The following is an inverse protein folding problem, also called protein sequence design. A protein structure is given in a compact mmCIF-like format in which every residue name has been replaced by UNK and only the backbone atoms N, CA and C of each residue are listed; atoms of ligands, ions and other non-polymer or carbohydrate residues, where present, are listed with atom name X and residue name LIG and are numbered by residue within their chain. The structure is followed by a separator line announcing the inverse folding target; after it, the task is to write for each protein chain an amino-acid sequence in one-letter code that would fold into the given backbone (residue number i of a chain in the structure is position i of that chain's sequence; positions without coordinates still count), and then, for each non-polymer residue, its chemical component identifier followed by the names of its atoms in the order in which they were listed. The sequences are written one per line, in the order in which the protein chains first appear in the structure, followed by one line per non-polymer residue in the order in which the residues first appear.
data_IF_232112843787
#
_entry.id   IF_232112843787
#
_cell.length_a   1.000
_cell.length_b   1.000
_cell.length_c   1.000
_cell.angle_alpha   90.00
_cell.angle_beta   90.00
_cell.angle_gamma   90.00
#
_symmetry.space_group_name_H-M   'P 1'
#
loop_
_entity.id
_entity.type
_entity.pdbx_description
1 polymer ?
#
# COMPACT_ATOMS: atom_id res chain seq x y z
N UNK A 1 24.91 -0.89 17.22
CA UNK A 1 23.97 -1.45 18.20
C UNK A 1 23.36 -2.34 17.22
N UNK A 2 23.02 -3.33 18.07
CA UNK A 2 22.25 -3.99 17.48
C UNK A 2 20.36 -3.20 17.59
N UNK A 3 19.46 -3.34 16.66
CA UNK A 3 18.21 -3.11 16.85
C UNK A 3 17.46 -4.43 17.63
N UNK A 4 17.57 -4.35 19.13
CA UNK A 4 16.63 -5.51 19.55
C UNK A 4 15.56 -6.02 19.17
N UNK A 5 15.03 -5.98 18.21
CA UNK A 5 13.83 -6.58 16.96
C UNK A 5 14.53 -7.15 15.65
N UNK A 6 14.09 -8.26 15.94
CA UNK A 6 14.25 -8.85 14.06
C UNK A 6 13.78 -8.69 13.08
N UNK A 7 13.70 -8.74 11.56
CA UNK A 7 13.34 -7.88 10.56
C UNK A 7 11.37 -8.10 10.92
N UNK A 8 11.04 -6.80 10.09
CA UNK A 8 9.28 -6.64 10.27
C UNK A 8 8.73 -8.04 9.23
N UNK A 9 7.65 -8.31 10.08
CA UNK A 9 6.88 -9.78 9.44
C UNK A 9 5.48 -8.55 9.10
N UNK A 10 5.17 -9.15 7.79
CA UNK A 10 4.36 -8.72 7.02
C UNK A 10 3.03 -9.93 7.03
N UNK A 11 2.07 -9.54 7.35
CA UNK A 11 0.59 -10.26 7.34
C UNK A 11 -0.55 -9.87 6.60
N UNK A 12 -1.22 -10.72 6.54
CA UNK A 12 -2.37 -10.42 5.75
C UNK A 12 -2.46 -9.81 4.22
N UNK A 13 -0.93 -9.63 3.56
CA UNK A 13 -1.24 -8.59 2.48
C UNK A 13 -1.58 -10.19 1.60
N UNK A 14 -0.85 -10.74 1.41
CA UNK A 14 -1.07 -12.10 0.28
C UNK A 14 -3.12 -12.19 0.52
N UNK A 15 -3.34 -12.15 1.48
CA UNK A 15 -4.39 -12.43 1.83
C UNK A 15 -5.60 -12.30 1.14
N UNK A 16 -5.20 -10.70 1.91
CA UNK A 16 -6.37 -9.27 0.96
C UNK A 16 -6.01 -9.01 -0.61
N UNK A 17 -4.61 -9.22 -0.91
CA UNK A 17 -3.93 -8.82 -2.30
C UNK A 17 -5.35 -9.97 -3.23
N UNK A 18 -5.21 -10.92 -2.63
CA UNK A 18 -6.57 -12.34 -3.33
C UNK A 18 -7.80 -11.95 -3.14
N UNK A 19 -7.94 -11.49 -1.73
CA UNK A 19 -9.73 -10.86 -1.72
C UNK A 19 -10.13 -10.06 -2.47
N UNK A 20 -9.29 -9.01 -2.73
CA UNK A 20 -9.80 -7.55 -3.51
C UNK A 20 -9.40 -7.48 -5.09
N UNK A 21 -8.81 -8.41 -5.36
CA UNK A 21 -7.64 -8.85 -7.19
C UNK A 21 -9.34 -9.11 -7.66
N UNK A 22 -10.33 -9.79 -7.64
CA UNK A 22 -11.34 -10.22 -8.33
C UNK A 22 -12.15 -9.38 -8.38
N UNK A 23 -12.20 -8.00 -7.60
CA UNK A 23 -13.33 -6.51 -7.44
C UNK A 23 -12.65 -5.43 -8.69
N UNK A 24 -11.29 -5.54 -9.07
CA UNK A 24 -11.01 -4.88 -10.13
C UNK A 24 -9.96 -5.86 -10.91
N UNK A 25 -10.10 -5.87 -12.06
CA UNK A 25 -9.72 -6.70 -13.19
C UNK A 25 -8.11 -6.08 -13.36
N UNK A 26 -7.02 -6.21 -12.45
CA UNK A 26 -5.69 -6.32 -12.28
C UNK A 26 -4.90 -7.19 -13.85
N UNK A 27 -4.35 -5.79 -14.52
CA UNK A 27 -3.13 -6.48 -15.27
C UNK A 27 -1.82 -7.25 -14.77
N UNK A 28 -1.07 -8.29 -15.09
CA UNK A 28 -0.70 -9.12 -14.84
C UNK A 28 0.87 -8.62 -14.06
N UNK A 29 1.18 -7.45 -14.81
CA UNK A 29 1.97 -6.70 -14.45
C UNK A 29 1.92 -5.49 -13.21
N UNK A 30 0.56 -5.11 -12.92
CA UNK A 30 0.08 -4.31 -11.94
C UNK A 30 0.19 -5.64 -10.59
N UNK A 31 -0.03 -6.68 -10.82
CA UNK A 31 -0.16 -7.65 -9.90
C UNK A 31 1.31 -7.82 -9.48
N UNK A 32 2.30 -7.90 -10.10
CA UNK A 32 3.67 -8.34 -9.67
C UNK A 32 3.89 -7.29 -8.77
N UNK A 33 3.60 -5.59 -9.20
CA UNK A 33 4.14 -4.39 -8.62
C UNK A 33 3.62 -4.55 -7.95
N UNK A 34 2.82 -4.66 -7.01
CA UNK A 34 2.20 -5.07 -5.73
C UNK A 34 2.72 -6.18 -4.88
N UNK A 35 3.26 -7.26 -5.67
CA UNK A 35 4.09 -7.91 -4.53
C UNK A 35 5.32 -7.66 -4.39
N UNK A 36 5.99 -7.15 -5.19
CA UNK A 36 7.31 -6.44 -5.22
C UNK A 36 7.20 -5.40 -4.18
N UNK A 37 6.19 -4.17 -4.21
CA UNK A 37 5.97 -3.37 -3.31
C UNK A 37 5.78 -3.96 -1.73
N UNK A 38 4.87 -4.86 -1.27
CA UNK A 38 4.65 -5.67 -0.10
C UNK A 38 5.72 -6.19 0.50
N UNK A 39 7.09 -6.34 -0.35
CA UNK A 39 8.59 -6.97 -0.06
C UNK A 39 9.27 -5.71 0.52
N UNK A 40 9.38 -4.49 -0.29
CA UNK A 40 10.12 -3.32 0.34
C UNK A 40 9.17 -2.84 1.85
N UNK A 41 7.88 -3.22 2.19
CA UNK A 41 7.58 -2.80 3.49
C UNK A 41 8.43 -3.14 4.59
N UNK A 42 9.03 -4.48 4.75
CA UNK A 42 9.93 -5.14 5.52
C UNK A 42 11.45 -4.49 6.39
N UNK A 43 11.93 -3.70 5.03
CA UNK A 43 12.63 -2.80 5.50
C UNK A 43 12.43 -1.41 5.79
N UNK A 44 11.60 -0.91 5.39
CA UNK A 44 10.77 0.25 5.32
C UNK A 44 9.11 0.07 5.61
N UNK A 45 8.92 -0.05 6.82
CA UNK A 45 7.62 0.11 7.31
C UNK A 45 6.71 1.30 6.67
N UNK A 46 7.60 2.26 7.07
CA UNK A 46 6.88 3.99 6.59
C UNK A 46 6.67 4.27 5.62
N UNK A 47 8.31 3.64 4.67
CA UNK A 47 8.21 4.41 3.44
C UNK A 47 7.55 5.60 3.11
N UNK A 48 7.20 5.51 1.77
CA UNK A 48 6.23 6.60 1.47
C UNK A 48 4.81 6.90 1.83
N UNK A 49 4.54 6.48 3.20
CA UNK A 49 3.04 5.86 4.02
C UNK A 49 2.77 7.63 4.38
N UNK A 50 1.49 7.75 4.57
CA UNK A 50 0.82 8.95 4.97
C UNK A 50 0.19 7.74 6.78
N UNK A 51 0.04 8.85 7.67
CA UNK A 51 -0.86 7.73 8.57
C UNK A 51 -2.20 8.18 8.33
N UNK A 52 -3.22 7.34 8.29
CA UNK A 52 -4.64 8.00 8.47
C UNK A 52 -5.17 8.49 9.59
N UNK A 53 -6.03 9.61 9.09
CA UNK A 53 -6.11 10.84 9.88
C UNK A 53 -7.56 10.07 10.88
N UNK A 54 -7.53 10.21 11.81
CA UNK A 54 -8.32 9.52 13.47
C UNK A 54 -8.14 8.01 13.52
N UNK A 55 -6.98 7.16 12.58
CA UNK A 55 -6.79 5.81 13.19
C UNK A 55 -5.90 5.76 13.40
N UNK A 56 -5.61 4.54 14.42
CA UNK A 56 -4.44 4.77 15.72
C UNK A 56 -3.46 3.40 14.87
N UNK A 57 -2.37 4.16 14.51
CA UNK A 57 -0.73 3.39 13.69
C UNK A 57 -1.55 2.76 12.09
N UNK A 58 -2.57 2.94 11.27
CA UNK A 58 -3.24 2.65 10.38
C UNK A 58 -2.20 4.00 9.79
N UNK A 59 -1.63 3.38 8.01
CA UNK A 59 -0.85 3.88 7.35
C UNK A 59 -1.18 3.51 5.92
N UNK A 60 -1.29 4.54 5.36
CA UNK A 60 -1.82 4.50 3.44
C UNK A 60 -0.66 4.79 2.57
N UNK A 61 -0.28 3.64 1.61
CA UNK A 61 0.57 4.24 0.97
C UNK A 61 0.26 4.01 -0.78
N UNK A 62 0.59 4.22 -1.51
CA UNK A 62 0.46 4.09 -3.02
C UNK A 62 1.39 3.06 -3.21
N UNK A 63 0.77 2.24 -3.97
CA UNK A 63 2.06 1.12 -4.39
C UNK A 63 2.18 0.91 -5.87
N UNK A 64 1.28 1.25 -6.72
CA UNK A 64 1.87 1.50 -7.95
C UNK A 64 0.41 1.90 -8.79
N UNK A 65 0.85 2.63 -9.89
CA UNK A 65 -0.65 3.12 -10.86
C UNK A 65 -1.04 2.23 -11.95
N UNK A 66 -2.39 2.41 -12.02
CA UNK A 66 -3.24 1.34 -12.91
C UNK A 66 -3.11 1.76 -14.36
N UNK A 67 -3.07 1.78 -15.94
CA UNK A 67 -2.71 2.06 -16.60
C UNK A 67 -4.14 3.05 -17.04
N UNK A 68 -3.58 4.19 -17.70
CA UNK A 68 -5.06 5.30 -18.16
C UNK A 68 -5.98 3.97 -19.17
N UNK A 69 -6.94 4.12 -17.82
CA UNK A 69 -8.70 3.52 -18.09
C UNK A 69 -8.98 4.60 -18.68
N UNK A 70 -10.07 4.89 -19.47
CA UNK A 70 -10.72 6.06 -20.06
C UNK A 70 -11.41 7.37 -18.93
N UNK A 71 -11.44 6.82 -17.95
CA UNK A 71 -11.64 7.25 -16.39
C UNK A 71 -10.76 8.05 -15.59
N UNK A 72 -9.63 8.21 -15.95
CA UNK A 72 -8.41 9.10 -15.94
C UNK A 72 -7.34 8.22 -15.05
N UNK A 73 -6.15 8.54 -14.80
CA UNK A 73 -5.01 8.39 -13.80
C UNK A 73 -5.26 7.64 -12.23
N UNK A 74 -5.53 6.46 -12.27
CA UNK A 74 -5.96 5.33 -11.17
C UNK A 74 -4.55 5.39 -10.19
N UNK A 75 -4.28 4.87 -9.27
CA UNK A 75 -3.45 4.32 -8.10
C UNK A 75 -3.84 3.38 -7.28
N UNK A 76 -3.51 2.09 -7.47
CA UNK A 76 -3.36 0.95 -6.35
C UNK A 76 -3.18 1.72 -4.88
N UNK A 77 -3.75 2.13 -3.62
CA UNK A 77 -3.50 2.08 -2.82
C UNK A 77 -3.04 0.58 -1.61
N UNK A 78 -2.60 0.38 -0.78
CA UNK A 78 -2.65 -0.16 0.47
C UNK A 78 -3.21 0.53 1.91
N UNK A 79 -3.80 0.29 2.91
CA UNK A 79 -4.25 0.28 4.12
C UNK A 79 -3.18 -0.17 4.82
N UNK A 80 -2.58 -0.36 5.99
CA UNK A 80 -1.76 -1.25 6.62
C UNK A 80 -1.56 -0.50 8.35
N UNK A 81 -1.76 -1.56 9.28
CA UNK A 81 -1.30 -0.88 10.66
C UNK A 81 0.01 -1.74 10.89
N UNK A 82 1.14 -0.91 11.23
CA UNK A 82 2.20 -1.35 12.06
C UNK A 82 2.02 -1.57 13.90
N UNK A 83 2.37 -2.47 13.81
CA UNK A 83 2.52 -3.41 15.18
C UNK A 83 3.74 -3.05 15.93
N UNK A 84 4.29 -2.04 16.21
CA UNK A 84 5.95 -1.82 16.65
C UNK A 84 6.45 -2.59 17.91
N UNK A 85 5.38 -3.19 18.72
CA UNK A 85 6.00 -3.84 19.94
C UNK A 85 6.12 -5.01 19.65
N UNK A 86 5.67 -5.69 18.43
CA UNK A 86 5.70 -6.75 17.95
C UNK A 86 6.19 -7.43 16.30
N UNK A 87 6.65 -5.83 15.78
CA UNK A 87 7.67 -5.50 14.47
C UNK A 87 6.79 -6.71 13.37
N UNK A 88 5.60 -6.17 13.58
CA UNK A 88 4.61 -6.63 12.41
C UNK A 88 3.95 -5.43 11.87
N UNK A 89 3.81 -5.94 10.42
CA UNK A 89 2.72 -5.34 9.56
C UNK A 89 1.79 -5.70 9.18
N UNK A 90 0.30 -5.39 9.47
CA UNK A 90 -0.63 -6.27 8.74
C UNK A 90 -1.34 -5.79 7.83
N UNK A 91 -1.90 -5.98 7.00
CA UNK A 91 -2.53 -5.14 5.98
C UNK A 91 -4.04 -5.29 6.19
N UNK A 92 -4.64 -4.21 6.01
CA UNK A 92 -6.20 -4.02 6.58
C UNK A 92 -6.83 -4.29 5.21
N UNK A 93 -6.39 -3.54 3.95
CA UNK A 93 -7.28 -3.46 2.84
C UNK A 93 -6.16 -2.64 1.55
N UNK A 94 -6.83 -3.67 0.24
CA UNK A 94 -6.59 -2.85 -0.94
C UNK A 94 -7.22 -1.79 -1.41
N UNK A 95 -7.39 -0.90 -2.21
CA UNK A 95 -8.25 0.08 -2.95
C UNK A 95 -7.78 0.56 -4.06
N UNK A 96 -8.62 1.05 -4.73
CA UNK A 96 -8.25 1.86 -6.09
C UNK A 96 -8.62 3.27 -5.97
N UNK A 97 -7.88 4.27 -6.10
CA UNK A 97 -7.88 5.42 -5.78
C UNK A 97 -7.88 6.63 -7.27
N UNK A 98 -8.62 7.60 -7.48
CA UNK A 98 -8.85 8.29 -8.21
C UNK A 98 -7.09 9.11 -8.37
N UNK A 99 -6.41 9.10 -9.08
CA UNK A 99 -4.91 10.14 -8.90
C UNK A 99 -5.36 11.36 -8.99
N UNK A 100 -5.93 12.42 -7.93
CA UNK A 100 -6.15 13.75 -8.21
C UNK A 100 -4.99 14.53 -8.43
N UNK A 101 -4.55 14.55 -9.67
CA UNK A 101 -3.70 15.35 -10.20
C UNK A 101 -4.52 17.15 -9.43
N UNK A 102 -3.90 17.18 -8.42
CA UNK A 102 -4.31 18.90 -7.62
C UNK A 102 -4.31 19.53 -8.86
N UNK A 103 -5.13 21.10 -9.22
CA UNK A 103 -5.37 21.67 -10.38
C UNK A 103 -3.82 21.93 -10.23
N UNK A 104 -3.40 22.14 -11.23
CA UNK A 104 -2.00 22.85 -11.74
C UNK A 104 -2.07 24.28 -10.92
N UNK A 105 -1.31 24.69 -10.68
CA UNK A 105 -1.13 26.09 -10.41
C UNK A 105 -0.66 26.20 -11.39
N UNK A 106 -1.62 26.95 -12.06
CA UNK A 106 -1.21 28.23 -13.10
C UNK A 106 -0.67 29.54 -12.82
N UNK A 107 1.05 29.51 -12.99
CA UNK A 107 1.28 31.06 -12.44
C UNK A 107 2.01 30.65 -14.04
#
# INVERSE_FOLDING_TARGET
MAEPYGPWRLDDFESKLHEWSPTVPLPGEVYADIQRWISTRVDRPRGNAVLVDGEENVWQAPVTYLPDLDSGLQRVVCAYRIIEAEHRIVCELFAVLPTSIGPKADT
#
